data_IF_467919941157
#
_entry.id   IF_467919941157
#
_cell.length_a   1.000
_cell.length_b   1.000
_cell.length_c   1.000
_cell.angle_alpha   90.00
_cell.angle_beta   90.00
_cell.angle_gamma   90.00
#
_symmetry.space_group_name_H-M   'P 1'
#
loop_
_entity.id
_entity.type
_entity.pdbx_description
1 polymer ?
#
# COMPACT_ATOMS: atom_id res chain seq x y z
N UNK A 1 -45.05 4.35 -10.04
CA UNK A 1 -44.81 3.30 -10.82
C UNK A 1 -45.87 3.64 -12.01
N UNK A 2 -45.81 4.47 -13.29
CA UNK A 2 -47.14 4.46 -14.60
C UNK A 2 -47.00 3.36 -15.54
N UNK A 3 -47.88 2.96 -15.79
CA UNK A 3 -48.30 2.04 -16.91
C UNK A 3 -48.28 3.05 -18.39
N UNK A 4 -47.92 2.11 -19.37
CA UNK A 4 -47.91 2.85 -20.63
C UNK A 4 -47.92 1.78 -21.41
N UNK A 5 -48.71 1.86 -22.95
CA UNK A 5 -48.84 1.37 -23.83
C UNK A 5 -47.89 1.75 -24.45
N UNK A 6 -47.19 0.50 -25.27
CA UNK A 6 -45.97 1.13 -26.10
C UNK A 6 -46.96 0.68 -27.93
N UNK A 7 -46.47 0.99 -28.72
CA UNK A 7 -46.74 0.83 -30.25
C UNK A 7 -46.85 -0.31 -30.66
N UNK A 8 -46.70 -1.30 -30.06
CA UNK A 8 -47.17 -2.47 -30.46
C UNK A 8 -48.12 -3.42 -29.38
N UNK A 9 -49.01 -2.72 -28.56
CA UNK A 9 -50.15 -2.56 -27.96
C UNK A 9 -49.51 -3.94 -26.45
N UNK A 10 -48.05 -3.85 -26.35
CA UNK A 10 -47.32 -4.61 -25.15
C UNK A 10 -47.49 -3.16 -23.97
N UNK A 11 -48.11 -3.73 -22.69
CA UNK A 11 -48.05 -2.85 -21.37
C UNK A 11 -46.20 -3.09 -21.19
N UNK A 12 -45.97 -1.50 -20.61
CA UNK A 12 -44.89 -1.44 -20.12
C UNK A 12 -45.17 -0.37 -18.64
N UNK A 13 -44.32 -0.77 -17.53
CA UNK A 13 -44.60 0.02 -16.42
C UNK A 13 -43.13 0.95 -16.34
N UNK A 14 -43.01 2.17 -16.41
CA UNK A 14 -42.25 3.43 -15.90
C UNK A 14 -42.48 3.41 -14.71
N UNK A 15 -41.07 3.51 -14.07
CA UNK A 15 -41.11 3.72 -13.13
C UNK A 15 -39.92 5.35 -12.87
N UNK A 16 -40.23 6.15 -11.62
CA UNK A 16 -39.84 7.63 -11.75
C UNK A 16 -39.03 7.46 -10.39
N UNK A 17 -38.39 7.91 -9.45
CA UNK A 17 -37.99 7.72 -8.30
C UNK A 17 -37.05 9.47 -8.10
N UNK A 18 -37.86 10.42 -7.20
CA UNK A 18 -37.27 11.85 -6.73
C UNK A 18 -37.17 11.56 -5.65
N UNK A 19 -35.97 12.35 -5.32
CA UNK A 19 -35.67 12.45 -3.92
C UNK A 19 -34.70 13.86 -3.54
N UNK A 20 -34.75 14.74 -2.40
CA UNK A 20 -34.50 15.48 -2.39
C UNK A 20 -32.99 15.84 -2.73
N UNK A 21 -32.17 16.22 -3.01
CA UNK A 21 -30.55 16.56 -3.10
C UNK A 21 -29.89 15.67 -3.88
N UNK A 22 -31.02 14.46 -5.15
CA UNK A 22 -30.31 13.69 -5.97
C UNK A 22 -30.84 13.81 -7.23
N UNK A 23 -30.05 12.83 -7.51
CA UNK A 23 -30.97 12.84 -9.53
C UNK A 23 -32.00 12.20 -9.47
N UNK A 24 -32.87 12.85 -10.07
CA UNK A 24 -34.01 11.96 -10.82
C UNK A 24 -33.62 10.57 -11.56
N UNK A 25 -33.99 9.48 -11.17
CA UNK A 25 -33.56 8.34 -12.24
C UNK A 25 -35.02 7.40 -11.90
N UNK A 26 -34.95 7.32 -13.65
CA UNK A 26 -36.10 6.37 -14.43
C UNK A 26 -35.93 4.92 -14.89
N UNK A 27 -36.45 4.10 -14.86
CA UNK A 27 -36.37 2.65 -15.86
C UNK A 27 -37.80 2.79 -16.35
N UNK A 28 -37.72 1.24 -16.90
CA UNK A 28 -39.10 0.95 -17.72
C UNK A 28 -38.89 -0.75 -17.91
N UNK A 29 -39.71 -1.62 -17.66
CA UNK A 29 -40.27 -2.78 -16.91
C UNK A 29 -41.45 -3.43 -18.24
N UNK A 30 -41.39 -4.33 -18.21
CA UNK A 30 -42.12 -5.57 -18.55
C UNK A 30 -43.17 -6.01 -18.22
N UNK A 31 -42.40 -6.11 -16.68
CA UNK A 31 -43.48 -6.75 -15.42
C UNK A 31 -43.43 -5.56 -14.57
N UNK A 32 -44.96 -5.62 -13.97
CA UNK A 32 -45.18 -4.60 -12.58
C UNK A 32 -44.43 -5.54 -11.58
N UNK A 33 -44.30 -6.34 -11.08
CA UNK A 33 -43.24 -7.23 -10.25
C UNK A 33 -41.64 -6.60 -10.25
N UNK A 34 -41.09 -6.68 -11.56
CA UNK A 34 -39.73 -5.92 -11.26
C UNK A 34 -39.92 -4.90 -11.32
N UNK A 35 -41.05 -3.92 -11.98
CA UNK A 35 -40.49 -2.59 -11.59
C UNK A 35 -40.76 -2.02 -10.19
N UNK A 36 -41.60 -3.00 -9.42
CA UNK A 36 -42.05 -2.50 -7.95
C UNK A 36 -40.77 -3.41 -7.08
N UNK A 37 -40.05 -4.29 -7.14
CA UNK A 37 -38.92 -4.43 -7.15
C UNK A 37 -37.53 -3.43 -6.88
N UNK A 38 -37.80 -3.01 -8.25
CA UNK A 38 -36.58 -2.44 -8.62
C UNK A 38 -36.74 -0.78 -7.91
N UNK A 39 -38.29 -0.31 -7.99
CA UNK A 39 -38.32 1.24 -6.80
C UNK A 39 -37.92 1.12 -5.49
N UNK A 40 -38.29 -0.46 -4.63
CA UNK A 40 -38.08 -0.54 -3.68
C UNK A 40 -36.73 -0.34 -3.42
N UNK A 41 -35.76 -1.01 -4.06
CA UNK A 41 -33.89 -1.34 -3.94
C UNK A 41 -33.69 -0.01 -4.08
N UNK A 42 -34.15 0.89 -5.23
CA UNK A 42 -33.32 1.77 -5.86
C UNK A 42 -33.09 3.02 -4.89
N UNK A 43 -34.54 3.16 -4.48
CA UNK A 43 -34.96 3.84 -3.06
C UNK A 43 -34.58 3.77 -1.74
N UNK A 44 -34.12 2.68 -1.28
CA UNK A 44 -33.52 1.97 -0.35
C UNK A 44 -31.66 2.41 -0.22
N UNK A 45 -31.09 2.33 -1.59
CA UNK A 45 -29.97 2.06 -1.94
C UNK A 45 -29.75 3.82 -2.31
N UNK A 46 -30.64 4.97 -2.86
CA UNK A 46 -30.66 6.54 -2.23
C UNK A 46 -30.81 6.34 -1.32
N UNK A 47 -31.40 6.33 -0.31
CA UNK A 47 -31.54 7.08 0.72
C UNK A 47 -29.87 6.49 2.03
N UNK A 48 -29.71 5.13 1.18
CA UNK A 48 -28.39 5.00 2.20
C UNK A 48 -27.17 5.88 1.38
N UNK A 49 -27.15 6.41 0.25
CA UNK A 49 -26.12 7.17 -0.24
C UNK A 49 -25.36 6.05 -1.39
N UNK A 50 -25.82 4.83 -1.71
CA UNK A 50 -24.75 3.83 -2.39
C UNK A 50 -25.28 4.03 -3.99
N UNK A 51 -26.91 4.26 -4.04
CA UNK A 51 -26.84 4.62 -5.35
C UNK A 51 -25.77 5.47 -6.35
N UNK A 52 -25.38 6.68 -5.67
CA UNK A 52 -24.22 7.45 -7.02
C UNK A 52 -23.10 6.63 -7.11
N UNK A 53 -22.66 6.08 -5.91
CA UNK A 53 -21.67 4.67 -5.90
C UNK A 53 -21.79 4.25 -6.79
N UNK A 54 -22.33 3.35 -7.14
CA UNK A 54 -22.61 2.04 -7.57
C UNK A 54 -23.08 2.70 -9.56
N UNK A 55 -23.26 4.00 -9.66
CA UNK A 55 -23.34 4.57 -10.88
C UNK A 55 -21.94 5.12 -11.14
N UNK A 56 -20.73 5.38 -10.62
CA UNK A 56 -19.51 5.40 -10.59
C UNK A 56 -18.76 4.60 -10.96
N UNK A 57 -19.14 3.53 -10.25
CA UNK A 57 -18.79 2.00 -10.32
C UNK A 57 -18.74 1.43 -11.70
N UNK A 58 -19.84 2.04 -12.10
CA UNK A 58 -20.11 1.55 -13.99
C UNK A 58 -19.64 2.32 -14.91
N UNK A 59 -19.14 3.28 -14.40
CA UNK A 59 -18.45 4.58 -15.84
C UNK A 59 -16.94 4.34 -15.68
N UNK A 60 -16.20 3.61 -14.34
CA UNK A 60 -14.46 3.92 -13.98
C UNK A 60 -14.25 2.31 -14.22
N UNK A 61 -13.07 2.27 -14.92
CA UNK A 61 -12.50 1.06 -14.63
C UNK A 61 -11.22 0.49 -13.72
N UNK A 62 -10.80 -0.51 -13.64
CA UNK A 62 -9.44 -0.58 -12.95
C UNK A 62 -8.67 0.08 -13.08
N UNK A 63 -7.87 0.18 -14.41
CA UNK A 63 -6.96 1.13 -14.88
C UNK A 63 -7.20 2.97 -14.91
N UNK A 64 -8.47 3.48 -14.72
CA UNK A 64 -8.95 4.64 -14.38
C UNK A 64 -8.34 4.74 -12.78
N UNK A 65 -8.78 3.93 -12.33
CA UNK A 65 -8.72 4.05 -10.74
C UNK A 65 -7.21 4.18 -10.31
N UNK A 66 -6.34 3.08 -11.29
CA UNK A 66 -4.39 2.94 -11.09
C UNK A 66 -4.02 4.50 -11.25
N UNK A 67 -4.26 4.76 -12.75
CA UNK A 67 -3.60 5.70 -13.17
C UNK A 67 -3.49 6.94 -12.13
N UNK A 68 -5.36 7.29 -11.85
CA UNK A 68 -5.60 8.25 -11.16
C UNK A 68 -4.49 8.39 -9.82
N UNK A 69 -4.61 7.00 -9.02
CA UNK A 69 -3.85 6.77 -7.71
C UNK A 69 -2.38 6.82 -7.82
N UNK A 70 -1.74 6.52 -9.16
CA UNK A 70 -0.22 6.95 -9.45
C UNK A 70 -0.16 8.26 -9.53
N UNK A 71 -1.48 9.15 -10.22
CA UNK A 71 -0.75 10.54 -10.76
C UNK A 71 -0.84 11.33 -9.42
N UNK A 72 -2.23 11.16 -8.51
CA UNK A 72 -3.15 12.34 -7.79
C UNK A 72 -2.48 11.55 -6.15
N UNK A 73 -2.59 10.62 -5.90
CA UNK A 73 -2.24 9.81 -4.21
C UNK A 73 -0.84 9.92 -4.26
N UNK A 74 0.07 9.20 -5.16
CA UNK A 74 1.35 8.36 -4.54
C UNK A 74 2.42 9.70 -4.68
N UNK A 75 2.75 10.67 -5.45
CA UNK A 75 3.69 11.74 -5.32
C UNK A 75 3.46 12.46 -3.72
N UNK A 76 2.36 12.34 -3.05
CA UNK A 76 2.57 13.09 -1.67
C UNK A 76 2.54 11.84 -0.60
N UNK A 77 2.90 10.65 -0.75
CA UNK A 77 3.55 9.90 0.09
C UNK A 77 4.84 9.63 -0.41
N UNK A 78 5.80 10.32 0.57
CA UNK A 78 7.35 10.16 0.18
C UNK A 78 7.88 8.96 0.49
N UNK A 79 6.89 8.25 1.33
CA UNK A 79 8.37 7.08 2.25
C UNK A 79 7.30 5.79 1.50
N UNK A 80 6.40 5.50 0.53
CA UNK A 80 6.44 4.77 -0.70
C UNK A 80 6.95 4.29 -1.85
N UNK A 81 7.64 3.02 -1.92
CA UNK A 81 8.72 2.62 -2.59
C UNK A 81 7.92 2.74 -4.30
N UNK A 82 9.26 2.91 -5.11
CA UNK A 82 8.94 2.50 -6.75
C UNK A 82 7.75 1.34 -6.46
N UNK A 83 8.25 0.25 -6.15
CA UNK A 83 7.25 -1.01 -5.60
C UNK A 83 6.48 -0.76 -5.72
N UNK A 84 5.59 -0.05 -5.06
CA UNK A 84 3.94 0.81 -4.73
C UNK A 84 3.54 0.45 -6.55
N UNK A 85 4.08 1.72 -7.00
CA UNK A 85 3.56 1.98 -8.08
C UNK A 85 3.62 0.69 -9.22
N UNK A 86 4.79 0.01 -9.56
CA UNK A 86 4.81 -1.44 -10.14
C UNK A 86 3.61 -2.30 -9.72
N UNK A 87 3.69 -3.04 -8.26
CA UNK A 87 2.37 -3.48 -8.04
C UNK A 87 0.66 -3.66 -8.46
N UNK A 88 1.11 -1.59 -8.93
CA UNK A 88 -0.77 -1.44 -9.27
C UNK A 88 -0.43 -1.35 -10.14
N UNK A 89 1.20 -1.18 -11.49
CA UNK A 89 0.50 -1.26 -12.85
C UNK A 89 0.57 -2.82 -13.39
N UNK A 90 1.39 -3.83 -12.10
CA UNK A 90 0.54 -5.12 -12.39
C UNK A 90 -0.75 -5.63 -12.79
N UNK A 91 -1.61 -5.02 -11.73
CA UNK A 91 -2.81 -4.63 -11.81
C UNK A 91 -3.98 -4.56 -12.88
N UNK A 92 -2.99 -3.24 -13.20
CA UNK A 92 -3.99 -2.44 -14.21
C UNK A 92 -3.70 -3.35 -15.58
N UNK A 93 -2.36 -3.93 -15.88
CA UNK A 93 -2.16 -4.55 -16.87
C UNK A 93 -2.66 -6.00 -16.96
N UNK A 94 -3.19 -6.93 -15.59
CA UNK A 94 -3.96 -7.76 -15.77
C UNK A 94 -5.33 -7.75 -16.18
N UNK A 95 -5.64 -6.49 -15.66
CA UNK A 95 -7.53 -6.76 -15.32
C UNK A 95 -8.15 -5.28 -15.24
N UNK A 96 -6.98 -4.18 -16.31
CA UNK A 96 -7.42 -3.06 -16.25
C UNK A 96 -8.55 -2.46 -16.80
N UNK A 97 -9.25 -3.20 -17.51
CA UNK A 97 -10.02 -2.97 -18.88
C UNK A 97 -11.74 -3.29 -18.01
N UNK A 98 -11.42 -4.20 -16.50
CA UNK A 98 -12.23 -4.14 -15.68
C UNK A 98 -13.15 -3.35 -14.98
N UNK A 99 -14.85 -3.18 -15.29
CA UNK A 99 -15.12 -1.87 -14.49
C UNK A 99 -15.35 -2.35 -13.33
N UNK A 100 -14.55 -0.98 -12.19
CA UNK A 100 -14.95 -1.13 -10.62
C UNK A 100 -16.38 -1.64 -10.25
N UNK A 101 -17.38 -1.95 -11.12
CA UNK A 101 -18.96 -2.45 -10.94
C UNK A 101 -19.18 -4.03 -10.72
N UNK A 102 -18.13 -4.67 -11.45
CA UNK A 102 -17.64 -6.11 -12.01
C UNK A 102 -16.46 -6.94 -11.55
N UNK A 103 -15.67 -5.94 -10.66
CA UNK A 103 -14.94 -6.46 -9.37
C UNK A 103 -15.35 -7.24 -8.44
N UNK A 104 -14.89 -8.47 -8.23
CA UNK A 104 -15.50 -9.47 -7.51
C UNK A 104 -14.23 -10.13 -6.77
N UNK A 105 -14.27 -10.41 -5.48
CA UNK A 105 -13.59 -11.15 -4.89
C UNK A 105 -13.00 -12.77 -5.42
N UNK A 106 -13.85 -13.10 -6.26
CA UNK A 106 -13.58 -14.43 -7.02
C UNK A 106 -11.85 -13.84 -8.04
N UNK A 107 -12.44 -13.24 -8.74
CA UNK A 107 -11.54 -12.46 -9.81
C UNK A 107 -10.19 -12.01 -9.24
N UNK A 108 -10.41 -11.55 -8.24
CA UNK A 108 -8.63 -11.24 -7.39
C UNK A 108 -8.51 -12.15 -6.86
N UNK A 109 -9.13 -13.37 -6.39
CA UNK A 109 -8.41 -14.38 -6.10
C UNK A 109 -7.62 -15.54 -6.67
N UNK A 110 -8.33 -15.25 -8.08
CA UNK A 110 -7.87 -15.78 -9.25
C UNK A 110 -6.22 -15.64 -9.50
N UNK A 111 -6.33 -14.26 -9.58
CA UNK A 111 -4.70 -13.24 -10.57
C UNK A 111 -4.27 -13.52 -9.20
N UNK A 112 -4.44 -13.42 -7.81
CA UNK A 112 -3.52 -13.70 -6.79
C UNK A 112 -2.87 -14.63 -6.86
N UNK A 113 -3.94 -15.89 -7.20
CA UNK A 113 -3.05 -17.27 -7.28
C UNK A 113 -2.04 -17.19 -8.52
N UNK A 114 -2.70 -16.72 -9.96
CA UNK A 114 -1.71 -16.42 -10.91
C UNK A 114 -0.53 -15.93 -10.58
N UNK A 115 -0.67 -14.44 -9.73
CA UNK A 115 1.09 -13.90 -8.98
C UNK A 115 1.62 -15.38 -8.26
N UNK A 116 1.19 -15.53 -7.74
CA UNK A 116 1.47 -16.36 -6.46
C UNK A 116 2.35 -17.28 -7.41
N UNK A 117 2.25 -18.25 -8.71
CA UNK A 117 2.83 -19.15 -9.43
C UNK A 117 3.96 -18.54 -10.35
N UNK A 118 4.21 -17.21 -10.51
CA UNK A 118 5.28 -16.39 -11.11
C UNK A 118 6.74 -16.40 -10.68
N UNK A 119 7.67 -16.91 -11.66
CA UNK A 119 8.73 -17.22 -11.49
C UNK A 119 9.37 -15.85 -11.55
N UNK A 120 10.12 -15.50 -10.11
CA UNK A 120 11.30 -14.34 -10.23
C UNK A 120 12.07 -14.65 -10.96
N UNK A 121 13.13 -13.36 -11.73
CA UNK A 121 14.39 -13.34 -11.91
C UNK A 121 15.48 -14.29 -11.08
N UNK A 122 15.94 -14.40 -10.25
CA UNK A 122 16.10 -15.08 -9.34
C UNK A 122 16.22 -16.83 -9.67
N UNK A 123 15.11 -16.96 -10.02
CA UNK A 123 14.14 -18.73 -10.65
C UNK A 123 13.51 -19.37 -9.69
N UNK A 124 13.32 -18.24 -8.88
CA UNK A 124 12.55 -18.49 -7.37
C UNK A 124 10.74 -18.34 -7.67
N UNK A 125 9.99 -18.68 -7.15
CA UNK A 125 8.57 -18.67 -7.09
C UNK A 125 8.55 -17.59 -5.91
N UNK A 126 7.79 -16.55 -6.47
CA UNK A 126 7.69 -15.19 -5.86
C UNK A 126 6.91 -15.26 -4.66
N UNK A 127 7.38 -14.95 -3.78
CA UNK A 127 7.28 -15.16 -1.97
C UNK A 127 5.41 -15.00 -2.01
N UNK A 128 4.93 -15.57 -0.63
CA UNK A 128 3.41 -15.32 -0.80
C UNK A 128 3.17 -13.74 0.28
N UNK A 129 4.47 -13.23 1.18
CA UNK A 129 4.55 -11.98 1.51
C UNK A 129 4.34 -10.70 0.09
N UNK A 130 5.27 -11.07 -0.79
CA UNK A 130 5.31 -10.51 -1.84
C UNK A 130 4.10 -10.32 -2.74
N UNK A 131 3.36 -11.49 -2.71
CA UNK A 131 1.88 -11.24 -3.00
C UNK A 131 1.21 -10.42 -2.49
N UNK A 132 0.98 -10.43 -1.11
CA UNK A 132 0.05 -10.15 0.09
C UNK A 132 0.34 -8.59 -0.19
N UNK A 133 1.82 -8.21 -0.39
CA UNK A 133 2.19 -6.40 -0.46
C UNK A 133 0.91 -6.44 -1.84
N UNK A 134 1.16 -7.20 -3.36
CA UNK A 134 0.21 -6.46 -4.44
C UNK A 134 -1.46 -6.20 -4.19
N UNK A 135 -1.61 -7.53 -3.42
CA UNK A 135 -3.31 -7.21 -2.59
C UNK A 135 -3.51 -5.96 -1.79
N UNK A 136 -2.00 -5.55 -0.71
CA UNK A 136 -2.35 -4.75 -0.16
C UNK A 136 -2.38 -3.25 -0.91
N UNK A 137 -1.53 -3.27 -2.12
CA UNK A 137 -1.56 -1.78 -3.02
C UNK A 137 -2.92 -1.59 -3.52
N UNK A 138 -3.32 -2.28 -4.01
CA UNK A 138 -4.55 -2.75 -4.38
C UNK A 138 -5.75 -2.20 -3.51
N UNK A 139 -6.05 -3.08 -2.12
CA UNK A 139 -6.64 -2.50 -1.32
C UNK A 139 -6.62 -1.08 -0.59
N UNK A 140 -5.67 -0.21 -0.93
CA UNK A 140 -5.40 0.98 -0.36
C UNK A 140 -6.21 1.85 -1.47
N UNK A 141 -5.47 1.63 -2.70
CA UNK A 141 -6.30 2.14 -3.49
C UNK A 141 -7.57 2.16 -3.87
N UNK A 142 -8.19 0.95 -3.53
CA UNK A 142 -9.99 0.60 -3.74
C UNK A 142 -10.39 1.84 -2.38
N UNK A 143 -9.49 1.45 -1.14
CA UNK A 143 -9.94 2.52 -0.56
C UNK A 143 -9.71 3.84 -0.42
N UNK A 144 -9.06 4.44 -1.42
CA UNK A 144 -8.65 5.73 -1.50
C UNK A 144 -10.51 6.31 -2.47
N UNK A 145 -10.58 5.50 -3.78
CA UNK A 145 -11.57 5.22 -4.59
C UNK A 145 -13.19 5.48 -3.37
N UNK A 146 -13.16 5.09 -2.27
CA UNK A 146 -14.30 4.65 -2.09
C UNK A 146 -14.17 6.09 -1.13
N UNK A 147 -13.10 6.29 -0.07
CA UNK A 147 -13.42 7.51 0.50
C UNK A 147 -13.25 8.92 0.17
N UNK A 148 -12.33 8.97 -0.65
CA UNK A 148 -11.80 10.49 -1.36
C UNK A 148 -12.90 10.72 -2.48
N UNK A 149 -12.76 9.28 -3.71
CA UNK A 149 -13.68 9.50 -5.07
C UNK A 149 -14.75 9.52 -5.23
N UNK A 150 -15.85 8.27 -4.34
CA UNK A 150 -16.75 8.07 -4.12
C UNK A 150 -17.05 7.04 -5.07
N UNK A 151 -15.86 6.60 -5.67
CA UNK A 151 -16.50 5.41 -6.90
C UNK A 151 -16.92 3.95 -6.49
N UNK A 152 -16.25 3.76 -5.22
CA UNK A 152 -16.99 2.46 -4.83
C UNK A 152 -17.64 2.45 -3.38
N UNK A 153 -18.51 1.22 -3.50
CA UNK A 153 -19.23 1.67 -2.10
C UNK A 153 -18.43 0.68 -0.59
N UNK A 154 -17.75 -0.04 -1.13
CA UNK A 154 -16.81 -1.59 0.01
C UNK A 154 -15.42 -1.88 -1.06
N UNK A 155 -14.78 -2.05 0.21
CA UNK A 155 -13.57 -2.67 -0.43
C UNK A 155 -13.71 -4.09 -0.50
N UNK A 156 -13.87 -4.53 -1.94
CA UNK A 156 -13.63 -5.93 -2.00
C UNK A 156 -12.65 -7.10 -1.45
N UNK A 157 -11.46 -6.74 -1.79
CA UNK A 157 -10.45 -7.14 -1.08
C UNK A 157 -10.44 -7.67 0.59
N UNK A 158 -11.15 -6.89 0.98
CA UNK A 158 -11.46 -7.63 2.95
C UNK A 158 -12.16 -9.07 2.91
N UNK A 159 -12.53 -9.09 1.42
CA UNK A 159 -13.07 -10.92 1.36
C UNK A 159 -12.14 -11.52 0.87
N UNK A 160 -10.80 -11.09 0.58
CA UNK A 160 -9.81 -11.94 -0.16
C UNK A 160 -9.08 -12.07 0.86
N UNK A 161 -8.73 -13.72 0.82
CA UNK A 161 -7.97 -14.04 2.00
C UNK A 161 -6.28 -14.32 1.25
N UNK A 162 -5.46 -13.40 2.49
CA UNK A 162 -4.15 -13.21 2.22
C UNK A 162 -3.28 -15.06 1.87
N UNK A 163 -2.24 -14.90 1.50
CA UNK A 163 -1.69 -16.57 1.84
C UNK A 163 -0.67 -16.05 2.98
N UNK A 164 -0.74 -17.50 3.63
CA UNK A 164 -0.17 -17.28 4.37
C UNK A 164 1.41 -17.41 4.26
N UNK A 165 2.31 -16.16 4.73
CA UNK A 165 3.80 -16.24 4.74
C UNK A 165 4.35 -16.87 5.67
N UNK A 166 5.64 -17.15 4.94
CA UNK A 166 6.63 -17.86 6.03
C UNK A 166 7.10 -17.15 7.30
N UNK A 167 7.32 -17.82 8.38
CA UNK A 167 7.83 -17.15 9.78
C UNK A 167 9.12 -16.20 8.91
N UNK A 168 9.76 -15.52 9.26
CA UNK A 168 11.02 -14.53 9.32
C UNK A 168 12.00 -15.47 9.73
N UNK A 169 13.01 -15.21 9.05
CA UNK A 169 14.60 -16.11 9.43
C UNK A 169 15.04 -15.88 11.19
N UNK A 170 14.46 -16.59 11.43
CA UNK A 170 15.22 -16.42 12.81
C UNK A 170 16.33 -17.02 13.31
N UNK A 171 18.16 -15.77 12.95
CA UNK A 171 19.39 -16.66 12.71
C UNK A 171 20.00 -15.80 13.83
N UNK A 172 20.73 -15.49 14.73
CA UNK A 172 21.74 -15.15 15.08
C UNK A 172 22.95 -15.44 14.72
N UNK A 173 24.44 -14.49 14.80
CA UNK A 173 25.57 -15.04 14.48
C UNK A 173 25.65 -15.16 15.96
N UNK A 174 26.75 -16.80 15.88
CA UNK A 174 27.47 -17.15 16.40
C UNK A 174 28.66 -15.96 17.27
N UNK A 175 29.51 -16.57 18.52
CA UNK A 175 30.43 -15.39 18.91
C UNK A 175 31.60 -15.34 17.86
N UNK A 176 31.62 -16.83 17.51
CA UNK A 176 32.88 -17.08 16.23
C UNK A 176 32.22 -16.34 14.68
N UNK A 177 31.17 -16.79 14.55
CA UNK A 177 30.80 -15.76 13.12
C UNK A 177 30.59 -14.18 13.39
N UNK A 178 30.18 -13.57 14.16
CA UNK A 178 30.47 -12.22 15.09
C UNK A 178 31.95 -11.95 14.73
N UNK A 179 33.10 -12.38 15.53
CA UNK A 179 34.16 -11.82 15.40
C UNK A 179 34.97 -12.47 13.85
N UNK A 180 34.62 -13.41 12.78
CA UNK A 180 34.84 -13.43 11.79
C UNK A 180 34.69 -11.90 10.79
N UNK A 181 33.24 -11.44 11.10
CA UNK A 181 32.39 -10.63 10.56
C UNK A 181 33.04 -9.12 11.01
N UNK A 182 33.09 -9.12 11.76
CA UNK A 182 34.25 -8.30 12.62
C UNK A 182 35.19 -7.89 12.32
N UNK A 183 36.51 -9.07 11.95
CA UNK A 183 37.79 -9.02 11.63
C UNK A 183 37.27 -8.31 9.81
N UNK A 184 36.58 -9.39 9.03
CA UNK A 184 36.66 -8.91 7.65
C UNK A 184 35.99 -7.37 7.48
N UNK A 185 35.45 -6.74 8.15
CA UNK A 185 34.73 -5.45 7.98
C UNK A 185 36.07 -4.32 8.58
N UNK A 186 37.15 -4.72 9.52
CA UNK A 186 38.40 -4.00 9.54
C UNK A 186 39.02 -4.04 8.03
N UNK A 187 39.49 -5.30 7.76
CA UNK A 187 40.05 -5.49 5.97
C UNK A 187 39.48 -5.50 5.06
N UNK A 188 38.38 -4.60 5.01
CA UNK A 188 37.57 -3.45 4.13
C UNK A 188 38.60 -2.11 3.74
N UNK A 189 38.20 -1.99 2.06
CA UNK A 189 39.20 -1.46 1.41
C UNK A 189 37.74 0.17 2.35
N UNK A 190 36.33 -0.08 2.58
CA UNK A 190 35.68 0.93 2.94
C UNK A 190 36.36 1.51 4.53
N UNK A 191 37.35 1.99 5.20
CA UNK A 191 37.73 2.59 6.59
C UNK A 191 36.00 2.81 7.47
N UNK A 192 34.77 3.44 6.64
CA UNK A 192 33.95 3.32 7.62
C UNK A 192 33.14 2.41 7.82
N UNK A 193 33.02 1.33 7.19
CA UNK A 193 32.36 -0.21 7.39
C UNK A 193 32.29 -1.02 8.89
N UNK A 194 33.41 -0.61 9.43
CA UNK A 194 33.66 -1.38 11.12
C UNK A 194 33.15 -0.04 11.92
N UNK A 195 33.25 0.82 12.09
CA UNK A 195 32.44 2.06 13.12
C UNK A 195 31.00 1.79 12.38
N UNK A 196 30.23 1.90 11.59
CA UNK A 196 29.02 1.62 11.23
C UNK A 196 28.40 0.15 11.64
N UNK A 197 29.08 -0.69 11.16
CA UNK A 197 28.75 -2.11 11.77
C UNK A 197 28.98 -2.27 13.52
N UNK A 198 29.42 -1.67 14.12
CA UNK A 198 29.57 -1.43 15.30
C UNK A 198 28.54 -0.71 16.02
N UNK A 199 28.11 0.76 15.12
CA UNK A 199 27.09 1.11 15.40
C UNK A 199 25.86 0.56 15.31
N UNK A 200 25.57 0.14 14.54
CA UNK A 200 24.08 -1.02 14.07
C UNK A 200 24.42 -1.72 15.11
N UNK A 201 25.40 -2.67 15.56
CA UNK A 201 25.43 -3.69 16.71
C UNK A 201 25.07 -2.87 18.19
N UNK A 202 25.87 -1.46 18.51
CA UNK A 202 25.21 -0.96 19.37
C UNK A 202 23.86 -0.54 20.10
N UNK A 203 23.46 0.40 18.88
CA UNK A 203 22.53 1.20 18.94
C UNK A 203 21.19 0.50 18.56
N UNK A 204 21.05 -0.58 17.57
CA UNK A 204 20.25 -0.95 17.14
C UNK A 204 19.21 -0.34 15.98
N UNK A 205 20.21 0.89 15.54
CA UNK A 205 19.76 1.70 14.42
C UNK A 205 19.89 1.28 13.11
N UNK A 206 18.92 1.45 12.42
CA UNK A 206 18.58 1.07 11.18
C UNK A 206 19.69 1.55 10.16
N UNK A 207 20.19 0.93 9.01
CA UNK A 207 21.03 1.42 8.04
C UNK A 207 20.63 2.83 7.54
N UNK A 208 19.79 3.00 6.95
CA UNK A 208 19.46 4.42 6.92
C UNK A 208 19.95 5.60 8.15
N UNK A 209 19.41 5.29 9.63
CA UNK A 209 19.63 5.88 10.82
C UNK A 209 21.26 6.27 10.32
N UNK A 210 21.65 5.28 10.30
CA UNK A 210 23.10 5.81 10.69
C UNK A 210 23.84 6.30 9.55
N UNK A 211 23.29 6.04 8.33
CA UNK A 211 23.78 5.82 6.99
C UNK A 211 23.36 8.14 7.16
N UNK A 212 22.94 8.72 7.24
CA UNK A 212 22.13 10.09 7.52
C UNK A 212 22.95 10.74 8.60
N UNK A 213 23.70 9.94 9.76
CA UNK A 213 23.71 10.39 11.22
C UNK A 213 24.85 11.47 11.08
N UNK A 214 24.69 12.74 10.91
CA UNK A 214 25.30 13.92 11.25
C UNK A 214 26.16 13.95 12.44
N UNK A 215 27.10 14.82 12.64
CA UNK A 215 27.87 15.19 13.35
C UNK A 215 27.29 16.00 14.75
N UNK A 216 26.11 17.03 14.36
CA UNK A 216 25.28 17.82 14.97
C UNK A 216 24.42 16.81 15.91
N UNK A 217 24.14 15.70 15.70
CA UNK A 217 23.06 14.26 15.96
C UNK A 217 23.95 13.74 16.89
N UNK A 218 25.17 13.98 17.16
CA UNK A 218 26.02 13.03 17.62
C UNK A 218 26.51 13.90 19.70
N UNK A 219 26.23 13.59 20.45
CA UNK A 219 26.72 14.10 21.47
C UNK A 219 27.84 13.84 22.54
N UNK A 220 28.70 13.94 22.36
CA UNK A 220 30.02 13.17 22.48
C UNK A 220 30.19 13.23 24.34
N UNK A 221 30.12 14.35 24.54
CA UNK A 221 30.27 14.62 26.10
C UNK A 221 29.00 14.14 27.22
N UNK A 222 27.88 13.96 26.56
CA UNK A 222 26.98 13.60 27.38
C UNK A 222 26.61 11.66 26.98
N UNK A 223 27.15 11.50 25.47
CA UNK A 223 27.55 10.23 25.17
C UNK A 223 26.43 10.18 24.89
N UNK A 224 25.93 10.12 24.27
CA UNK A 224 24.44 9.66 22.94
C UNK A 224 24.25 10.29 21.48
N UNK A 225 23.70 9.40 20.75
CA UNK A 225 22.89 9.72 19.32
C UNK A 225 21.95 10.05 19.13
N UNK A 226 21.09 11.25 18.65
CA UNK A 226 19.79 11.28 18.14
C UNK A 226 19.65 11.33 17.32
N UNK A 227 18.58 10.20 16.58
CA UNK A 227 17.86 9.83 15.38
C UNK A 227 16.78 10.29 15.32
N UNK A 228 16.71 11.39 14.22
CA UNK A 228 15.42 12.30 14.55
C UNK A 228 14.53 11.59 13.10
N UNK A 229 15.13 11.03 11.98
CA UNK A 229 14.66 10.11 10.80
C UNK A 229 14.10 9.19 11.09
N UNK A 230 13.06 8.84 12.02
CA UNK A 230 12.88 7.42 11.74
C UNK A 230 11.85 7.02 11.12
N UNK A 231 11.41 6.04 11.29
CA UNK A 231 10.38 5.00 10.32
C UNK A 231 9.23 5.60 10.96
N UNK A 232 8.96 5.75 11.78
CA UNK A 232 7.51 6.26 12.55
C UNK A 232 7.69 7.96 12.48
N UNK A 233 8.61 8.94 12.18
CA UNK A 233 8.82 10.00 12.26
C UNK A 233 8.63 10.67 14.12
N UNK A 234 9.08 9.28 14.63
CA UNK A 234 9.17 9.80 16.25
C UNK A 234 10.98 10.13 16.59
N UNK A 235 11.86 10.90 17.14
CA UNK A 235 12.78 10.69 16.97
C UNK A 235 12.91 10.04 18.19
N UNK A 236 14.16 9.75 19.03
CA UNK A 236 14.99 8.99 19.24
C UNK A 236 16.40 9.48 20.32
N UNK A 237 16.21 8.97 21.25
CA UNK A 237 18.51 9.09 21.91
C UNK A 237 18.32 7.87 22.26
N UNK A 238 19.86 7.74 22.01
CA UNK A 238 20.14 6.17 22.25
C UNK A 238 21.61 6.43 22.56
N UNK A 239 21.54 5.82 23.82
CA UNK A 239 23.09 6.18 24.67
C UNK A 239 24.53 5.47 23.74
N UNK A 240 25.14 6.14 23.47
CA UNK A 240 26.65 5.75 22.95
C UNK A 240 27.86 5.21 24.17
N UNK A 241 28.10 4.03 23.92
CA UNK A 241 28.99 3.39 25.09
C UNK A 241 29.65 2.56 24.46
N UNK A 242 30.84 2.18 25.53
CA UNK A 242 31.45 1.08 24.91
C UNK A 242 32.49 1.39 23.96
N UNK A 243 32.60 0.24 22.96
CA UNK A 243 33.39 0.79 21.44
C UNK A 243 33.19 1.17 20.56
N UNK A 244 31.52 1.51 20.78
CA UNK A 244 30.69 2.71 19.93
C UNK A 244 31.10 4.18 20.49
N UNK A 245 31.81 4.16 21.28
CA UNK A 245 31.97 5.85 21.75
C UNK A 245 33.71 5.69 21.45
N UNK A 246 34.19 4.64 21.88
CA UNK A 246 35.82 5.08 21.68
C UNK A 246 36.01 5.01 19.57
N UNK A 247 35.51 4.60 19.10
CA UNK A 247 35.62 4.82 17.73
C UNK A 247 34.86 6.19 17.19
N UNK A 248 33.89 6.62 17.91
CA UNK A 248 33.09 7.87 17.38
C UNK A 248 34.43 9.26 17.93
N UNK A 249 34.81 8.46 19.21
CA UNK A 249 35.55 9.64 19.66
C UNK A 249 37.06 9.78 18.88
N UNK A 250 37.43 8.95 18.54
CA UNK A 250 38.86 8.75 17.83
C UNK A 250 38.53 9.51 15.96
N UNK A 251 37.18 9.02 15.12
CA UNK A 251 36.68 9.72 14.19
C UNK A 251 36.53 10.83 14.36
N UNK A 252 35.87 11.50 15.48
CA UNK A 252 35.87 12.92 15.79
C UNK A 252 37.01 13.78 15.45
N UNK A 253 38.42 13.00 15.56
CA UNK A 253 39.91 13.64 15.23
C UNK A 253 39.56 14.20 14.28
N UNK A 254 38.90 13.27 13.20
CA UNK A 254 39.44 13.43 11.35
C UNK A 254 38.11 14.20 11.05
N UNK A 255 37.54 14.47 11.86
CA UNK A 255 36.25 14.76 10.64
C UNK A 255 36.86 16.51 10.40
N UNK A 256 35.84 16.40 9.48
CA UNK A 256 35.88 17.49 8.05
C UNK A 256 35.18 19.01 8.70
N UNK A 257 35.56 20.09 8.67
CA UNK A 257 34.68 21.34 9.20
C UNK A 257 33.21 21.79 7.45
N UNK A 258 33.86 20.89 6.63
CA UNK A 258 33.03 21.58 5.41
C UNK A 258 32.16 20.20 5.10
N UNK A 259 32.58 19.20 5.55
CA UNK A 259 31.02 18.25 5.66
C UNK A 259 31.57 17.70 7.01
N UNK A 260 30.17 18.01 7.31
CA UNK A 260 28.97 17.45 8.53
C UNK A 260 28.34 15.93 8.89
#
# INVERSE_FOLDING_TARGET
>A
IRERLRKNGKKSFFVRIRMKRQPEVTASFDRLTDARLWASSTETAMREGRYIKTKEAQKHSLSDLVERYIREVLPGKPNVSSDYAFQLEWWKTQIGDVLLSELTPVLISEYRDLLSKKITFRKTQISHATVNRYLAALSTAISTAINEWGWMEDNILRKVSKLKESRGRVRYLSDEERNRFLSACRESSNSDLYTVVILAMSTGARKNEIWKLSWDKVDLNNRFILFEETKNDEPRTVPLQGHALELMLERSKTRSIETN
#
